data_IF_150506459648
#
_entry.id   IF_150506459648
#
_cell.length_a   1.000
_cell.length_b   1.000
_cell.length_c   1.000
_cell.angle_alpha   90.00
_cell.angle_beta   90.00
_cell.angle_gamma   90.00
#
_symmetry.space_group_name_H-M   'P 1'
#
loop_
_entity.id
_entity.type
_entity.pdbx_description
1 polymer ?
#
# COMPACT_ATOMS: atom_id res chain seq x y z
N UNK A 1 -26.26 21.58 35.48
CA UNK A 1 -25.52 21.14 35.06
C UNK A 1 -25.47 20.19 33.92
N UNK A 2 -25.17 20.89 33.19
CA UNK A 2 -24.99 20.59 31.52
C UNK A 2 -24.42 18.48 31.36
N UNK A 3 -25.17 17.78 31.05
CA UNK A 3 -24.05 16.44 30.98
C UNK A 3 -23.29 16.57 29.60
N UNK A 4 -21.91 16.57 29.71
CA UNK A 4 -20.84 16.25 28.59
C UNK A 4 -21.73 15.31 27.88
N UNK A 5 -21.53 15.26 26.43
CA UNK A 5 -21.82 13.83 25.57
C UNK A 5 -21.03 13.38 25.73
N UNK A 6 -21.07 12.25 26.45
CA UNK A 6 -20.44 10.75 26.64
C UNK A 6 -19.53 10.49 24.80
N UNK A 7 -18.23 10.45 24.93
CA UNK A 7 -17.67 10.18 23.39
C UNK A 7 -18.33 8.93 23.14
N UNK A 8 -18.50 8.52 21.54
CA UNK A 8 -18.72 7.14 21.60
C UNK A 8 -17.51 6.29 21.53
N UNK A 9 -17.85 5.34 22.23
CA UNK A 9 -16.22 4.13 22.28
C UNK A 9 -16.23 3.67 21.31
N UNK A 10 -14.65 4.22 20.78
CA UNK A 10 -13.86 3.85 19.23
C UNK A 10 -13.05 2.65 19.29
N UNK A 11 -14.05 1.58 20.26
CA UNK A 11 -13.65 0.17 19.88
C UNK A 11 -14.66 -0.82 19.67
N UNK A 12 -13.69 -2.21 18.82
CA UNK A 12 -15.12 -2.90 17.86
C UNK A 12 -14.68 -3.96 19.19
N UNK A 13 -15.23 -5.24 19.58
CA UNK A 13 -15.29 -6.23 20.51
C UNK A 13 -15.70 -7.38 19.49
N UNK A 14 -14.33 -8.26 19.41
CA UNK A 14 -14.12 -9.49 18.72
C UNK A 14 -15.20 -10.96 18.67
N UNK A 15 -15.44 -10.63 20.83
CA UNK A 15 -16.57 -11.93 20.92
C UNK A 15 -18.01 -11.55 20.39
N UNK A 16 -18.46 -10.20 20.77
CA UNK A 16 -19.92 -9.92 20.13
C UNK A 16 -19.93 -9.64 18.60
N UNK A 17 -18.89 -9.09 18.29
CA UNK A 17 -19.00 -9.49 16.77
C UNK A 17 -19.76 -8.02 16.08
N UNK A 18 -19.34 -6.71 17.28
CA UNK A 18 -20.02 -5.63 17.12
C UNK A 18 -19.27 -4.35 17.90
N UNK A 19 -19.51 -3.14 18.04
CA UNK A 19 -19.28 -1.89 18.70
C UNK A 19 -19.40 -2.35 19.85
N UNK A 20 -17.83 -1.90 20.30
CA UNK A 20 -17.58 -2.44 22.01
C UNK A 20 -18.73 -1.31 23.12
N UNK A 21 -19.41 -2.23 23.54
CA UNK A 21 -20.08 -1.31 24.81
C UNK A 21 -19.31 -1.31 25.81
N UNK A 22 -19.75 -0.30 26.46
CA UNK A 22 -18.90 -0.96 28.31
C UNK A 22 -19.01 -1.77 29.44
N UNK A 23 -19.94 -2.93 28.59
CA UNK A 23 -20.26 -4.35 29.61
C UNK A 23 -18.99 -4.78 28.64
N UNK A 24 -18.48 -4.76 27.67
CA UNK A 24 -17.79 -5.73 27.33
C UNK A 24 -16.04 -5.75 28.09
N UNK A 25 -15.83 -4.52 28.20
CA UNK A 25 -14.75 -4.58 29.12
C UNK A 25 -14.90 -4.72 30.03
N UNK A 26 -16.13 -4.62 31.13
CA UNK A 26 -16.32 -5.42 32.62
C UNK A 26 -16.23 -6.63 32.16
N UNK A 27 -16.45 -7.55 31.22
CA UNK A 27 -17.33 -9.37 30.76
C UNK A 27 -15.49 -9.69 30.53
N UNK A 28 -14.41 -8.55 30.37
CA UNK A 28 -13.20 -9.00 29.38
C UNK A 28 -13.15 -9.86 28.39
N UNK A 29 -13.74 -9.42 27.57
CA UNK A 29 -14.19 -9.38 26.58
C UNK A 29 -12.82 -9.02 25.53
N UNK A 30 -12.27 -9.07 24.42
CA UNK A 30 -11.71 -9.16 23.50
C UNK A 30 -11.98 -7.71 22.33
N UNK A 31 -11.98 -6.26 23.27
CA UNK A 31 -11.66 -5.51 22.61
C UNK A 31 -10.39 -5.27 21.75
N UNK A 32 -10.77 -4.95 20.79
CA UNK A 32 -9.89 -4.25 19.59
C UNK A 32 -10.14 -3.44 19.15
N UNK A 33 -8.97 -2.14 18.36
CA UNK A 33 -9.21 -0.71 17.45
C UNK A 33 -9.95 -1.56 16.17
N UNK A 34 -11.10 -0.68 15.83
CA UNK A 34 -12.02 -1.01 14.66
C UNK A 34 -10.77 -1.42 13.39
N UNK A 35 -10.10 -0.25 13.82
CA UNK A 35 -9.34 -0.56 12.38
C UNK A 35 -8.28 -1.63 12.22
N UNK A 36 -7.83 -2.11 13.72
CA UNK A 36 -7.04 -3.29 13.44
C UNK A 36 -7.56 -4.80 13.12
N UNK A 37 -9.37 -4.54 13.32
CA UNK A 37 -10.07 -5.61 13.30
C UNK A 37 -10.01 -5.53 11.49
N UNK A 38 -11.13 -4.45 11.48
CA UNK A 38 -11.01 -4.65 10.09
C UNK A 38 -10.13 -4.97 9.01
N UNK A 39 -8.88 -4.53 9.59
CA UNK A 39 -7.36 -5.29 8.87
C UNK A 39 -7.26 -6.66 9.01
N UNK A 40 -7.68 -7.15 9.70
CA UNK A 40 -7.28 -8.39 10.03
C UNK A 40 -8.43 -9.55 9.52
N UNK A 41 -9.97 -8.97 9.48
CA UNK A 41 -10.72 -9.35 8.79
C UNK A 41 -10.45 -9.65 7.01
N UNK A 42 -10.01 -8.07 6.81
CA UNK A 42 -9.80 -8.15 5.49
C UNK A 42 -8.56 -8.98 5.36
N UNK A 43 -7.52 -9.45 5.94
CA UNK A 43 -6.11 -10.15 5.54
C UNK A 43 -6.97 -11.61 5.76
N UNK A 44 -7.69 -12.04 6.54
CA UNK A 44 -8.03 -13.69 6.53
C UNK A 44 -9.41 -13.82 5.07
N UNK A 45 -9.97 -12.56 4.86
CA UNK A 45 -10.64 -12.62 3.37
C UNK A 45 -9.69 -12.94 2.09
N UNK A 46 -8.77 -12.00 2.14
CA UNK A 46 -7.69 -12.01 0.82
C UNK A 46 -6.95 -13.44 0.95
N UNK A 47 -6.56 -13.76 2.07
CA UNK A 47 -6.02 -15.39 1.69
C UNK A 47 -7.13 -16.21 1.53
N UNK A 48 -8.33 -15.98 1.92
CA UNK A 48 -9.65 -17.07 1.35
C UNK A 48 -9.61 -17.01 -0.07
N UNK A 49 -9.67 -15.66 -0.64
CA UNK A 49 -9.93 -15.30 -1.95
C UNK A 49 -8.20 -15.69 -3.14
N UNK A 50 -7.35 -15.53 -2.57
CA UNK A 50 -6.28 -16.28 -2.88
C UNK A 50 -6.38 -17.91 -3.32
N UNK A 51 -6.46 -18.04 -2.27
CA UNK A 51 -7.02 -19.83 -2.36
C UNK A 51 -8.13 -20.19 -3.26
N UNK A 52 -9.26 -19.47 -2.85
CA UNK A 52 -10.05 -19.15 -4.35
C UNK A 52 -9.55 -19.12 -5.75
N UNK A 53 -8.93 -18.35 -5.89
CA UNK A 53 -8.59 -17.75 -7.12
C UNK A 53 -7.15 -18.84 -7.73
N UNK A 54 -6.92 -20.09 -6.66
CA UNK A 54 -5.91 -20.08 -7.38
C UNK A 54 -6.43 -22.01 -7.98
N UNK A 55 -8.10 -22.62 -7.58
CA UNK A 55 -8.64 -23.13 -7.99
C UNK A 55 -9.44 -22.61 -9.30
N UNK A 56 -9.46 -21.44 -9.36
CA UNK A 56 -10.33 -20.76 -10.69
C UNK A 56 -9.91 -21.35 -11.96
N UNK A 57 -8.65 -21.57 -12.19
CA UNK A 57 -8.27 -21.98 -13.89
C UNK A 57 -8.55 -23.26 -14.04
N UNK A 58 -9.03 -24.45 -12.58
CA UNK A 58 -9.32 -25.59 -12.70
C UNK A 58 -10.77 -25.63 -13.28
N UNK A 59 -11.65 -24.50 -12.69
CA UNK A 59 -13.35 -24.26 -13.57
C UNK A 59 -13.81 -23.29 -14.52
N UNK A 60 -12.41 -23.34 -15.58
CA UNK A 60 -12.62 -23.09 -16.44
C UNK A 60 -12.43 -24.05 -17.60
N UNK A 61 -13.01 -24.91 -17.83
CA UNK A 61 -12.74 -26.16 -18.82
C UNK A 61 -14.90 -25.66 -19.99
N UNK A 62 -14.30 -25.23 -20.74
CA UNK A 62 -15.19 -25.04 -21.83
C UNK A 62 -16.27 -24.26 -21.98
N UNK A 63 -17.38 -24.64 -21.73
CA UNK A 63 -18.28 -23.87 -22.42
C UNK A 63 -18.53 -22.35 -21.33
N UNK A 64 -18.00 -22.20 -19.61
CA UNK A 64 -17.68 -21.89 -19.04
C UNK A 64 -17.09 -20.82 -18.90
N UNK A 65 -16.20 -20.81 -20.23
CA UNK A 65 -15.24 -20.18 -20.62
C UNK A 65 -15.80 -18.53 -21.23
N UNK A 66 -16.89 -18.60 -21.83
CA UNK A 66 -17.93 -17.83 -22.66
C UNK A 66 -18.42 -17.11 -21.51
N UNK A 67 -18.98 -17.48 -20.75
CA UNK A 67 -20.25 -17.14 -19.99
C UNK A 67 -19.18 -16.36 -18.85
N UNK A 68 -18.22 -16.45 -18.75
CA UNK A 68 -17.34 -15.68 -18.13
C UNK A 68 -16.40 -14.47 -18.49
N UNK A 69 -15.94 -14.48 -19.51
CA UNK A 69 -16.14 -13.70 -20.34
C UNK A 69 -16.67 -12.59 -21.01
N UNK A 70 -18.62 -12.98 -20.70
CA UNK A 70 -19.50 -12.05 -21.32
C UNK A 70 -19.61 -11.17 -19.59
N UNK A 71 -19.30 -11.98 -18.48
CA UNK A 71 -19.40 -11.23 -17.37
C UNK A 71 -18.38 -10.34 -17.05
N UNK A 72 -17.22 -10.55 -17.86
CA UNK A 72 -15.95 -9.79 -17.67
C UNK A 72 -16.31 -8.68 -18.90
N UNK A 73 -17.08 -8.84 -19.78
CA UNK A 73 -17.05 -8.05 -20.72
C UNK A 73 -18.17 -7.21 -21.16
N UNK A 74 -19.35 -7.25 -19.79
CA UNK A 74 -20.33 -6.06 -19.61
C UNK A 74 -19.99 -5.11 -19.03
N UNK A 75 -20.27 -3.88 -19.25
CA UNK A 75 -20.09 -2.52 -19.31
C UNK A 75 -20.63 -2.28 -17.95
N UNK A 76 -21.72 -2.80 -17.27
CA UNK A 76 -21.86 -2.58 -16.04
C UNK A 76 -23.17 -3.77 -15.20
N UNK A 77 -23.08 -3.86 -13.79
CA UNK A 77 -23.69 -4.95 -13.31
C UNK A 77 -24.36 -4.23 -12.09
N UNK A 78 -25.95 -4.57 -11.89
CA UNK A 78 -26.06 -4.39 -10.39
C UNK A 78 -26.16 -5.61 -9.47
N UNK A 79 -25.62 -5.24 -8.44
CA UNK A 79 -25.17 -5.78 -7.06
C UNK A 79 -26.44 -5.93 -6.18
N UNK A 80 -26.63 -6.71 -5.68
CA UNK A 80 -27.27 -7.25 -4.27
C UNK A 80 -27.05 -8.05 -3.37
N UNK A 81 -25.89 -7.08 -1.93
CA UNK A 81 -25.53 -8.15 -1.25
C UNK A 81 -26.75 -7.97 0.04
N UNK A 82 -26.47 -8.92 0.43
CA UNK A 82 -27.19 -9.28 1.92
C UNK A 82 -26.45 -9.69 2.57
N UNK A 83 -27.18 -9.31 4.17
CA UNK A 83 -26.37 -9.63 5.01
C UNK A 83 -26.66 -9.37 6.16
N UNK A 84 -27.29 -10.62 7.10
CA UNK A 84 -27.97 -9.62 8.72
C UNK A 84 -29.13 -8.83 8.53
N UNK A 85 -29.86 -9.25 8.23
CA UNK A 85 -31.48 -7.96 7.56
C UNK A 85 -31.26 -6.93 6.64
N UNK A 86 -30.11 -6.77 6.53
CA UNK A 86 -29.90 -5.41 5.92
C UNK A 86 -29.90 -5.88 4.09
N UNK A 87 -30.07 -5.19 3.38
CA UNK A 87 -29.92 -5.40 1.75
C UNK A 87 -29.31 -3.90 1.06
N UNK A 88 -27.72 -3.59 0.37
CA UNK A 88 -27.07 -2.90 -0.37
C UNK A 88 -27.50 -3.58 -1.69
N UNK A 89 -27.79 -2.51 -2.71
CA UNK A 89 -28.45 -2.57 -3.81
C UNK A 89 -27.43 -1.29 -4.42
N UNK A 90 -26.50 -1.93 -5.77
CA UNK A 90 -25.55 -0.97 -6.63
C UNK A 90 -25.10 -1.17 -7.78
N UNK A 91 -24.97 -0.62 -8.36
CA UNK A 91 -23.94 -0.59 -9.93
C UNK A 91 -23.15 -1.01 -9.90
N UNK A 92 -22.32 -2.05 -10.41
CA UNK A 92 -20.65 -1.84 -10.17
C UNK A 92 -20.41 -1.72 -11.74
N UNK A 93 -19.23 -1.11 -12.10
CA UNK A 93 -19.41 -0.41 -13.83
C UNK A 93 -18.08 -1.29 -13.80
N UNK A 94 -17.81 -1.93 -14.91
CA UNK A 94 -17.02 -2.84 -15.62
C UNK A 94 -15.43 -1.70 -16.20
N UNK A 95 -14.58 -1.32 -14.85
CA UNK A 95 -13.50 -0.48 -15.11
C UNK A 95 -12.42 -1.69 -15.63
N UNK A 96 -11.26 -1.07 -16.19
CA UNK A 96 -10.00 -2.05 -16.43
C UNK A 96 -9.27 -1.99 -14.99
N UNK A 97 -9.78 -1.75 -14.21
CA UNK A 97 -9.07 -1.98 -12.37
C UNK A 97 -9.25 -3.53 -12.05
N UNK A 98 -7.86 -3.64 -11.80
CA UNK A 98 -8.09 -5.47 -11.31
C UNK A 98 -8.95 -5.85 -10.01
N UNK A 99 -9.34 -4.69 -9.56
CA UNK A 99 -9.84 -5.31 -8.18
C UNK A 99 -11.43 -5.74 -8.86
N UNK A 100 -11.85 -4.41 -9.67
CA UNK A 100 -13.19 -4.77 -10.43
C UNK A 100 -13.34 -6.30 -10.80
N UNK A 101 -12.11 -6.77 -11.77
CA UNK A 101 -12.26 -8.20 -12.28
C UNK A 101 -12.58 -8.61 -11.37
N UNK A 102 -11.83 -9.13 -10.26
CA UNK A 102 -11.42 -10.08 -9.58
C UNK A 102 -12.76 -10.13 -8.34
N UNK A 103 -13.69 -8.77 -8.36
CA UNK A 103 -15.12 -8.68 -7.35
C UNK A 103 -15.27 -9.72 -8.54
N UNK A 104 -16.08 -9.20 -9.60
CA UNK A 104 -16.87 -10.54 -10.41
C UNK A 104 -16.17 -11.86 -10.63
N UNK A 105 -15.10 -12.26 -10.56
CA UNK A 105 -14.99 -13.46 -10.74
C UNK A 105 -15.60 -14.55 -9.36
N UNK A 106 -15.12 -13.82 -7.97
CA UNK A 106 -15.87 -13.95 -7.04
C UNK A 106 -16.91 -14.15 -6.74
N UNK A 107 -17.93 -13.31 -7.66
CA UNK A 107 -19.26 -13.24 -7.93
C UNK A 107 -19.86 -14.48 -8.58
N UNK A 108 -19.24 -14.62 -9.59
CA UNK A 108 -19.53 -16.07 -10.68
C UNK A 108 -19.35 -16.93 -9.73
N UNK A 109 -17.79 -17.35 -9.13
CA UNK A 109 -17.62 -18.52 -7.94
C UNK A 109 -18.85 -18.86 -7.26
N UNK A 110 -19.02 -17.72 -6.40
CA UNK A 110 -20.03 -17.67 -5.54
C UNK A 110 -21.54 -17.92 -6.22
N UNK A 111 -22.42 -17.56 -7.27
CA UNK A 111 -23.43 -18.08 -7.86
C UNK A 111 -23.48 -19.65 -8.12
N UNK A 112 -22.53 -20.03 -9.01
CA UNK A 112 -21.56 -21.59 -9.24
C UNK A 112 -22.04 -22.53 -7.71
N UNK A 113 -21.68 -21.69 -6.74
CA UNK A 113 -21.72 -22.74 -5.88
C UNK A 113 -23.01 -23.20 -5.53
N UNK A 114 -23.95 -21.79 -5.66
CA UNK A 114 -25.12 -21.88 -5.05
C UNK A 114 -26.05 -22.86 -6.17
N UNK A 115 -25.89 -23.35 -6.98
CA UNK A 115 -26.36 -23.52 -8.58
C UNK A 115 -26.09 -25.41 -7.93
N UNK A 116 -25.33 -25.79 -7.70
CA UNK A 116 -24.41 -26.85 -7.25
C UNK A 116 -25.58 -27.13 -5.89
N UNK A 117 -25.68 -26.71 -5.21
CA UNK A 117 -26.19 -27.15 -3.91
C UNK A 117 -27.80 -27.18 -4.09
N UNK A 118 -28.59 -26.85 -4.73
CA UNK A 118 -30.10 -26.61 -5.50
C UNK A 118 -29.96 -27.78 -6.19
N UNK A 119 -29.16 -28.44 -6.77
CA UNK A 119 -29.63 -29.86 -8.24
C UNK A 119 -29.57 -31.12 -7.00
N UNK A 120 -30.28 -31.26 -6.78
CA UNK A 120 -31.06 -32.36 -6.01
C UNK A 120 -31.37 -33.61 -7.44
N UNK A 121 -30.67 -34.45 -7.24
CA UNK A 121 -30.44 -35.48 -8.56
C UNK A 121 -31.71 -36.24 -8.55
N UNK A 122 -32.67 -35.70 -9.38
CA UNK A 122 -33.45 -36.37 -10.24
C UNK A 122 -33.89 -36.00 -11.53
N UNK A 123 -33.37 -35.95 -12.63
CA UNK A 123 -33.78 -36.58 -13.94
C UNK A 123 -32.49 -36.37 -14.62
N UNK A 124 -32.33 -37.48 -15.42
CA UNK A 124 -31.10 -37.69 -16.61
C UNK A 124 -32.20 -38.04 -17.90
N UNK A 125 -31.87 -36.93 -19.03
CA UNK A 125 -31.82 -37.25 -20.69
C UNK A 125 -31.57 -36.28 -21.37
N UNK A 126 -30.08 -36.85 -22.76
CA UNK A 126 -31.05 -36.36 -23.60
C UNK A 126 -28.84 -35.73 -24.48
N UNK A 127 -28.47 -36.28 -24.72
CA UNK A 127 -27.49 -36.33 -25.96
C UNK A 127 -27.99 -35.34 -26.64
N UNK A 128 -26.24 -34.89 -27.57
CA UNK A 128 -25.58 -35.06 -28.82
C UNK A 128 -26.01 -33.33 -29.70
N UNK A 129 -25.17 -33.22 -30.17
CA UNK A 129 -24.17 -33.02 -31.20
C UNK A 129 -22.98 -32.21 -31.44
N UNK A 130 -21.91 -32.60 -32.56
CA UNK A 130 -20.71 -31.77 -32.45
C UNK A 130 -21.38 -31.05 -34.01
N UNK A 131 -20.71 -29.62 -34.07
CA UNK A 131 -19.98 -29.06 -35.49
C UNK A 131 -19.14 -28.55 -35.47
N UNK A 132 -17.73 -28.59 -35.65
CA UNK A 132 -16.45 -27.55 -35.93
C UNK A 132 -16.30 -26.77 -37.20
N UNK A 133 -16.84 -26.03 -37.47
CA UNK A 133 -15.37 -25.51 -38.94
C UNK A 133 -14.53 -24.47 -39.06
N UNK A 134 -13.48 -24.52 -39.19
CA UNK A 134 -12.66 -23.89 -40.28
C UNK A 134 -12.05 -22.20 -39.57
N UNK A 135 -10.38 -23.33 -39.67
CA UNK A 135 -9.04 -21.84 -39.38
C UNK A 135 -8.90 -21.60 -41.06
N UNK A 136 -8.79 -20.37 -40.65
CA UNK A 136 -8.05 -19.77 -42.44
C UNK A 136 -7.26 -19.27 -42.24
N UNK A 137 -5.61 -18.92 -42.57
CA UNK A 137 -4.41 -18.37 -42.59
C UNK A 137 -3.74 -17.25 -42.61
N UNK A 138 -3.19 -16.88 -41.77
CA UNK A 138 -2.63 -15.73 -41.32
C UNK A 138 -1.46 -15.04 -42.39
N UNK A 139 -1.73 -14.11 -43.07
CA UNK A 139 -0.30 -13.57 -43.95
C UNK A 139 0.13 -12.31 -43.34
N UNK A 140 1.41 -12.77 -43.50
CA UNK A 140 2.34 -11.78 -43.13
C UNK A 140 2.44 -10.49 -43.47
N UNK A 141 2.68 -9.27 -42.55
CA UNK A 141 2.68 -7.87 -42.76
C UNK A 141 3.96 -7.43 -42.25
N UNK A 142 5.13 -7.38 -43.31
CA UNK A 142 6.52 -6.70 -43.06
C UNK A 142 6.37 -5.72 -42.06
N UNK A 143 7.57 -5.49 -41.01
CA UNK A 143 7.61 -4.10 -39.67
C UNK A 143 8.62 -3.33 -40.37
N UNK A 144 7.85 -2.83 -40.61
CA UNK A 144 8.81 -1.21 -40.45
C UNK A 144 9.53 -1.15 -39.73
N UNK A 145 11.11 -0.81 -39.87
CA UNK A 145 11.88 -0.06 -38.88
C UNK A 145 11.68 1.24 -38.86
N UNK A 146 11.17 2.01 -37.97
CA UNK A 146 11.20 3.18 -37.84
C UNK A 146 12.69 3.37 -36.82
N UNK A 147 13.08 4.56 -37.55
CA UNK A 147 15.06 4.76 -37.14
C UNK A 147 14.40 5.58 -35.78
N UNK A 148 14.99 6.15 -35.07
CA UNK A 148 14.58 6.40 -33.11
C UNK A 148 15.01 7.92 -33.72
N UNK A 149 13.81 8.56 -34.14
CA UNK A 149 14.74 10.36 -34.23
C UNK A 149 14.54 10.79 -32.65
N UNK A 150 16.18 11.15 -32.57
CA UNK A 150 16.76 11.52 -31.59
C UNK A 150 16.20 13.27 -31.69
N UNK A 151 14.75 13.20 -31.90
CA UNK A 151 14.65 14.84 -31.84
C UNK A 151 12.86 15.21 -31.21
N UNK A 152 12.54 14.47 -30.59
CA UNK A 152 12.07 15.16 -29.00
C UNK A 152 11.43 14.98 -27.73
N UNK A 153 12.41 15.80 -27.08
CA UNK A 153 12.64 15.84 -25.79
C UNK A 153 11.33 16.42 -24.87
N UNK A 154 10.28 15.84 -25.96
CA UNK A 154 8.63 16.60 -25.55
C UNK A 154 9.05 16.69 -23.92
N UNK A 155 8.85 17.90 -23.82
CA UNK A 155 8.96 18.50 -22.05
C UNK A 155 7.18 17.77 -21.95
N UNK A 156 7.80 16.74 -20.92
CA UNK A 156 6.11 16.43 -20.22
C UNK A 156 6.07 17.45 -19.65
N UNK A 157 4.26 18.04 -19.69
CA UNK A 157 4.33 18.94 -19.28
C UNK A 157 4.33 18.78 -17.31
N UNK A 158 5.06 19.80 -16.81
CA UNK A 158 4.21 20.51 -15.52
C UNK A 158 4.00 19.42 -14.63
N UNK A 159 4.54 17.91 -14.68
CA UNK A 159 4.25 16.90 -13.76
C UNK A 159 4.70 17.28 -12.32
N UNK A 160 4.01 17.52 -11.44
CA UNK A 160 4.13 18.20 -10.06
C UNK A 160 4.32 17.13 -8.83
N UNK A 161 3.35 15.91 -9.59
CA UNK A 161 2.91 14.93 -8.44
C UNK A 161 2.96 13.50 -9.66
N UNK A 162 4.13 12.64 -8.84
CA UNK A 162 3.99 11.36 -8.88
C UNK A 162 3.93 10.39 -7.97
N UNK A 163 2.60 9.72 -8.43
CA UNK A 163 2.26 8.62 -7.40
C UNK A 163 2.08 7.31 -7.55
N UNK A 164 2.44 6.35 -7.07
CA UNK A 164 2.56 4.69 -7.00
C UNK A 164 3.84 4.52 -8.09
N UNK A 165 5.10 4.89 -7.62
CA UNK A 165 5.93 4.20 -8.92
C UNK A 165 6.62 3.08 -8.49
N UNK A 166 6.69 2.06 -9.29
CA UNK A 166 7.22 0.74 -8.55
C UNK A 166 8.73 0.20 -9.37
N UNK A 167 9.36 0.56 -8.64
CA UNK A 167 10.98 0.41 -9.35
C UNK A 167 11.70 -1.17 -9.72
N UNK A 168 11.32 -2.04 -9.06
CA UNK A 168 11.02 -3.11 -8.68
C UNK A 168 10.63 -4.07 -10.25
N UNK A 169 9.74 -4.04 -11.20
CA UNK A 169 8.41 -4.57 -11.78
C UNK A 169 9.17 -4.66 -13.32
N UNK A 170 9.65 -2.62 -13.20
CA UNK A 170 10.55 -2.73 -14.37
C UNK A 170 11.38 -1.07 -14.36
N UNK A 171 12.55 -1.91 -13.42
CA UNK A 171 13.67 -0.69 -13.28
C UNK A 171 14.59 0.16 -14.06
N UNK A 172 14.50 -0.25 -15.37
CA UNK A 172 14.37 0.58 -16.74
C UNK A 172 13.89 1.70 -16.96
N UNK A 173 12.14 1.17 -16.92
CA UNK A 173 11.78 2.30 -17.10
C UNK A 173 11.09 3.05 -15.99
N UNK A 174 10.86 2.44 -14.94
CA UNK A 174 10.63 3.50 -13.61
C UNK A 174 12.12 4.90 -14.05
N UNK A 175 12.94 4.45 -14.00
CA UNK A 175 14.70 5.42 -13.69
C UNK A 175 14.18 6.58 -14.85
N UNK A 176 13.47 5.75 -16.17
CA UNK A 176 13.82 6.81 -17.11
C UNK A 176 12.76 7.88 -17.12
N UNK A 177 11.35 7.65 -16.59
CA UNK A 177 10.09 8.28 -16.05
C UNK A 177 10.65 9.55 -14.74
N UNK A 178 11.27 8.69 -13.73
CA UNK A 178 12.37 9.58 -12.78
C UNK A 178 12.82 10.53 -12.92
N UNK A 179 13.57 10.16 -14.03
CA UNK A 179 14.54 10.90 -14.93
C UNK A 179 14.27 12.42 -16.11
N UNK A 180 13.07 12.07 -16.47
CA UNK A 180 11.69 12.96 -17.29
C UNK A 180 11.24 13.81 -16.58
N UNK A 181 10.59 13.38 -15.09
CA UNK A 181 9.91 14.29 -14.22
C UNK A 181 11.02 14.85 -13.49
N UNK A 182 12.01 14.65 -13.18
CA UNK A 182 12.84 15.43 -12.19
C UNK A 182 12.68 16.85 -11.93
N UNK A 183 12.76 17.53 -13.55
CA UNK A 183 12.63 18.96 -13.20
C UNK A 183 11.73 19.24 -12.48
N UNK A 184 10.30 19.07 -12.50
CA UNK A 184 9.01 19.50 -12.16
C UNK A 184 8.43 18.75 -11.08
N UNK A 185 8.95 17.53 -10.68
CA UNK A 185 8.09 16.54 -9.51
C UNK A 185 8.36 17.49 -8.32
N UNK A 186 7.48 17.94 -8.01
CA UNK A 186 7.41 18.24 -6.13
C UNK A 186 6.62 17.23 -4.89
N UNK A 187 6.11 16.62 -5.20
CA UNK A 187 5.44 15.13 -4.68
C UNK A 187 5.90 14.09 -5.31
N UNK A 188 6.47 13.25 -4.48
CA UNK A 188 6.60 11.58 -4.98
C UNK A 188 6.60 10.74 -4.23
N UNK A 189 5.86 9.29 -4.73
CA UNK A 189 5.69 8.21 -4.27
C UNK A 189 6.34 7.04 -4.70
N UNK A 190 7.10 6.51 -4.39
CA UNK A 190 8.28 5.44 -5.30
C UNK A 190 8.63 4.45 -3.93
N UNK A 191 7.96 3.05 -4.35
CA UNK A 191 8.13 1.65 -4.16
C UNK A 191 9.34 0.76 -4.46
N UNK A 192 9.85 0.16 -3.98
CA UNK A 192 11.47 -0.38 -4.11
C UNK A 192 12.10 0.49 -4.58
N UNK A 193 12.85 1.23 -4.67
CA UNK A 193 13.59 1.89 -5.52
C UNK A 193 15.20 1.25 -5.00
N UNK A 194 15.50 0.96 -6.38
CA UNK A 194 17.14 0.93 -6.06
C UNK A 194 18.36 1.84 -6.11
N UNK A 195 19.52 1.87 -5.63
CA UNK A 195 20.88 2.82 -5.65
C UNK A 195 20.40 4.26 -7.09
N UNK A 196 20.01 3.63 -8.39
CA UNK A 196 19.76 4.47 -9.37
C UNK A 196 18.75 5.69 -9.00
N UNK A 197 17.50 4.52 -9.08
CA UNK A 197 16.35 5.45 -8.69
C UNK A 197 16.88 6.73 -7.24
N UNK A 198 17.16 6.29 -6.38
CA UNK A 198 17.38 6.94 -5.22
C UNK A 198 18.29 8.23 -5.51
N UNK A 199 18.87 7.81 -6.19
CA UNK A 199 20.35 8.67 -6.72
C UNK A 199 19.47 10.06 -7.75
N UNK A 200 18.85 9.77 -8.52
CA UNK A 200 17.75 10.45 -9.30
C UNK A 200 16.85 11.26 -7.94
N UNK A 201 16.04 10.68 -7.43
CA UNK A 201 15.36 11.08 -6.70
C UNK A 201 15.76 12.33 -5.79
N UNK A 202 17.02 11.67 -5.16
CA UNK A 202 17.63 13.07 -4.67
C UNK A 202 18.52 14.25 -5.18
N UNK A 203 18.76 14.20 -6.46
CA UNK A 203 19.00 15.25 -7.35
C UNK A 203 17.73 16.04 -8.10
N UNK A 204 16.78 15.60 -7.37
CA UNK A 204 14.97 16.54 -7.97
C UNK A 204 15.13 18.22 -7.32
N UNK A 205 15.17 18.54 -8.10
CA UNK A 205 15.41 20.06 -7.69
C UNK A 205 14.08 21.27 -6.65
N UNK A 206 13.02 19.95 -7.67
CA UNK A 206 11.68 20.86 -6.65
C UNK A 206 11.77 19.78 -5.75
N UNK A 207 11.21 18.67 -5.59
CA UNK A 207 10.87 17.88 -4.73
C UNK A 207 10.85 17.86 -3.06
N UNK A 208 9.65 18.44 -2.72
CA UNK A 208 8.87 18.73 -1.53
C UNK A 208 8.96 17.35 -0.55
N UNK A 209 8.14 17.02 -0.86
CA UNK A 209 7.73 15.62 -0.32
C UNK A 209 7.88 14.33 -1.25
N UNK A 210 8.43 13.27 -0.35
CA UNK A 210 9.28 11.77 -0.85
C UNK A 210 8.54 11.26 0.42
N UNK A 211 7.49 10.04 -0.24
CA UNK A 211 7.14 8.93 0.58
C UNK A 211 8.10 7.35 -0.62
N UNK A 212 8.87 7.06 0.59
CA UNK A 212 9.23 6.06 -0.13
C UNK A 212 8.91 4.84 0.68
N UNK A 213 8.62 3.67 -0.08
CA UNK A 213 8.97 1.89 0.51
C UNK A 213 9.60 1.17 -0.36
N UNK A 214 10.68 0.81 1.18
CA UNK A 214 11.86 -0.05 0.44
C UNK A 214 11.37 -1.63 0.83
N UNK A 215 12.38 -2.29 0.38
CA UNK A 215 12.32 -4.28 0.54
C UNK A 215 13.41 -4.28 1.78
N UNK A 216 13.12 -4.36 3.06
CA UNK A 216 14.12 -5.33 3.57
C UNK A 216 15.14 -5.57 3.10
N UNK A 217 16.34 -5.36 2.50
CA UNK A 217 17.23 -6.23 2.23
C UNK A 217 18.50 -6.02 2.90
N UNK A 218 18.80 -6.62 4.37
CA UNK A 218 19.84 -6.85 4.95
C UNK A 218 20.95 -6.48 4.70
N UNK A 219 21.48 -7.08 3.40
CA UNK A 219 23.18 -7.35 2.84
C UNK A 219 23.46 -6.25 1.70
N UNK A 220 22.44 -5.17 1.60
CA UNK A 220 22.65 -4.12 0.68
C UNK A 220 23.55 -3.39 0.64
N UNK A 221 24.36 -3.27 -0.34
CA UNK A 221 25.67 -1.94 0.50
C UNK A 221 24.67 -0.73 0.62
N UNK A 222 24.94 0.65 1.28
CA UNK A 222 23.75 1.74 1.54
C UNK A 222 24.19 2.48 0.36
N UNK A 223 23.45 2.99 -0.17
CA UNK A 223 23.92 4.39 -1.43
C UNK A 223 23.98 5.17 -0.83
N UNK A 224 25.28 5.78 -0.51
CA UNK A 224 26.16 7.12 0.13
C UNK A 224 25.55 8.48 -0.90
N UNK A 225 24.34 8.45 -0.48
CA UNK A 225 23.98 9.88 -1.26
C UNK A 225 24.59 11.15 -0.25
N UNK A 226 25.56 11.86 -1.49
CA UNK A 226 25.75 13.29 -1.22
C UNK A 226 24.77 14.44 -0.14
N UNK A 227 25.87 15.27 0.39
CA UNK A 227 25.00 16.05 1.00
C UNK A 227 24.29 17.04 -0.12
N UNK A 228 23.28 17.33 0.23
CA UNK A 228 22.53 19.05 -0.78
C UNK A 228 23.81 19.87 -1.00
N UNK A 229 23.72 20.80 -1.99
CA UNK A 229 24.30 21.56 -1.90
C UNK A 229 23.47 23.09 -1.10
N UNK A 230 24.38 24.02 -0.30
CA UNK A 230 24.04 24.72 0.34
C UNK A 230 23.22 25.51 -0.55
N UNK A 231 21.96 26.55 -0.27
CA UNK A 231 20.89 26.87 -0.75
C UNK A 231 20.18 25.87 -2.00
N UNK A 232 20.30 24.58 -1.94
CA UNK A 232 19.36 24.22 -3.09
C UNK A 232 17.87 23.66 -1.90
N UNK A 233 17.06 23.73 -2.60
CA UNK A 233 15.55 23.38 -1.95
C UNK A 233 16.02 21.75 -1.76
N UNK A 234 15.92 20.95 -0.66
CA UNK A 234 15.58 19.88 0.29
C UNK A 234 14.55 19.27 0.46
N UNK A 235 14.29 18.19 0.93
CA UNK A 235 12.85 17.48 1.45
C UNK A 235 12.19 18.56 2.73
N UNK A 236 11.34 18.58 2.75
CA UNK A 236 10.26 19.17 3.31
C UNK A 236 9.57 18.28 4.36
N UNK A 237 9.28 17.00 3.48
CA UNK A 237 8.44 15.73 4.02
C UNK A 237 8.76 14.45 3.89
N UNK A 238 9.72 13.49 4.83
CA UNK A 238 9.88 12.21 4.33
C UNK A 238 9.32 11.22 5.30
N UNK A 239 8.51 10.06 4.44
CA UNK A 239 7.93 8.92 5.21
C UNK A 239 8.89 7.85 4.70
N UNK A 240 8.68 6.76 5.63
CA UNK A 240 9.82 5.94 5.09
C UNK A 240 9.20 4.63 5.71
N UNK A 241 9.25 4.02 4.39
CA UNK A 241 8.54 2.32 5.26
C UNK A 241 9.56 2.00 4.19
N UNK A 242 9.80 0.51 5.77
CA UNK A 242 10.91 -0.59 4.89
C UNK A 242 12.20 -0.49 4.16
N UNK A 243 12.73 0.39 4.68
CA UNK A 243 13.96 0.76 3.98
C UNK A 243 15.13 0.71 4.89
N UNK A 244 16.59 -0.06 4.10
CA UNK A 244 17.53 -0.50 4.97
C UNK A 244 18.07 0.29 5.73
N UNK A 245 18.78 0.39 6.79
CA UNK A 245 18.86 1.37 8.08
C UNK A 245 19.76 2.34 7.48
N UNK A 246 20.95 1.82 6.99
CA UNK A 246 22.05 3.03 6.33
C UNK A 246 21.37 3.88 5.11
N UNK A 247 20.37 3.09 4.10
CA UNK A 247 20.35 4.02 3.20
C UNK A 247 19.17 5.33 4.17
N UNK A 248 18.23 4.78 4.91
CA UNK A 248 17.75 5.79 5.55
C UNK A 248 18.06 6.75 6.27
N UNK A 249 19.51 6.34 6.91
CA UNK A 249 20.06 7.27 7.58
C UNK A 249 20.59 8.25 6.40
N UNK A 250 21.26 8.03 5.34
CA UNK A 250 22.25 8.72 4.23
C UNK A 250 21.04 9.74 3.79
N UNK A 251 19.62 9.27 3.20
CA UNK A 251 18.56 10.40 3.28
C UNK A 251 18.10 11.21 4.31
N UNK A 252 18.58 11.22 5.80
CA UNK A 252 18.09 12.13 6.82
C UNK A 252 19.48 12.77 6.67
N UNK A 253 20.78 12.11 6.34
CA UNK A 253 22.24 13.35 6.57
C UNK A 253 21.68 14.05 5.97
N UNK A 254 21.50 13.60 4.27
CA UNK A 254 21.64 14.72 3.25
C UNK A 254 20.34 15.61 3.25
N UNK A 255 19.51 15.23 3.88
CA UNK A 255 18.09 16.38 3.76
C UNK A 255 17.98 16.96 5.26
N UNK A 256 19.44 16.97 6.44
CA UNK A 256 18.78 17.16 7.85
C UNK A 256 18.52 18.72 8.09
N UNK A 257 18.70 19.27 7.16
CA UNK A 257 19.07 20.97 6.83
C UNK A 257 17.64 21.73 6.72
N UNK A 258 17.10 21.05 5.97
CA UNK A 258 16.02 21.51 5.51
C UNK A 258 14.28 20.32 5.67
N UNK A 259 14.22 19.07 6.34
CA UNK A 259 13.56 18.29 6.82
C UNK A 259 12.53 18.73 7.64
N UNK A 260 11.62 19.06 7.53
CA UNK A 260 10.64 19.45 8.56
C UNK A 260 9.62 18.65 9.59
N UNK A 261 9.08 17.62 8.60
CA UNK A 261 8.21 16.57 8.83
C UNK A 261 8.90 15.05 8.81
N UNK A 262 8.67 14.22 9.60
CA UNK A 262 9.30 12.95 9.56
C UNK A 262 8.50 11.84 9.91
N UNK A 263 8.11 11.07 9.12
CA UNK A 263 7.31 9.71 9.51
C UNK A 263 8.71 8.42 8.77
N UNK A 264 8.45 7.75 10.11
CA UNK A 264 9.78 6.61 10.14
C UNK A 264 8.70 5.50 10.54
N UNK A 265 8.64 4.37 9.94
CA UNK A 265 8.24 3.04 10.17
C UNK A 265 9.67 2.67 11.23
N UNK A 266 9.07 2.32 12.44
CA UNK A 266 10.47 1.66 13.41
C UNK A 266 9.13 0.96 14.68
N UNK A 267 10.06 0.05 14.81
CA UNK A 267 9.42 -0.50 16.04
C UNK A 267 10.59 -0.24 17.46
N UNK A 268 9.99 -0.48 18.80
CA UNK A 268 10.54 -0.31 19.87
C UNK A 268 11.96 -1.02 20.14
N UNK A 269 12.66 -0.78 21.32
CA UNK A 269 13.88 -1.59 21.59
C UNK A 269 13.39 -3.08 21.58
N UNK A 270 14.29 -4.19 20.81
CA UNK A 270 13.68 -5.74 21.12
C UNK A 270 15.24 -6.61 20.41
N UNK A 271 14.72 -7.54 19.91
CA UNK A 271 16.20 -8.66 19.28
C UNK A 271 15.92 -8.62 18.00
N UNK A 272 15.15 -8.18 17.61
CA UNK A 272 14.63 -8.10 15.55
C UNK A 272 15.63 -7.34 15.03
N UNK A 273 15.18 -7.29 14.01
CA UNK A 273 15.92 -6.74 12.91
C UNK A 273 15.24 -5.23 12.56
N UNK A 274 15.96 -4.36 12.28
CA UNK A 274 15.98 -2.64 11.45
C UNK A 274 14.37 -3.87 10.50
N UNK A 275 13.64 -2.23 10.42
CA UNK A 275 13.07 -1.69 11.12
C UNK A 275 11.94 -2.38 12.54
N UNK A 276 11.72 -3.29 12.55
CA UNK A 276 10.95 -3.67 13.27
C UNK A 276 11.37 -3.84 15.18
N UNK A 277 12.75 -3.49 15.12
CA UNK A 277 13.04 -3.23 16.27
C UNK A 277 14.20 -2.02 16.46
N UNK A 278 14.42 -0.72 17.00
CA UNK A 278 15.39 -0.02 16.79
C UNK A 278 15.54 0.56 18.49
N UNK A 279 16.50 -0.05 19.42
CA UNK A 279 17.16 0.12 20.64
C UNK A 279 17.05 1.48 20.43
N UNK A 280 17.90 1.77 19.24
CA UNK A 280 18.99 3.27 18.99
C UNK A 280 18.60 3.79 18.44
N UNK A 281 17.21 4.51 18.28
CA UNK A 281 16.52 5.34 17.50
C UNK A 281 17.54 6.83 17.64
N UNK A 282 17.61 6.77 18.75
CA UNK A 282 18.09 8.55 19.21
C UNK A 282 19.72 8.94 18.83
N UNK A 283 20.35 7.50 18.93
CA UNK A 283 21.52 7.71 18.25
C UNK A 283 21.60 7.95 16.58
N UNK A 284 21.10 7.58 15.60
CA UNK A 284 20.19 7.43 14.57
C UNK A 284 20.08 9.04 14.10
N UNK A 285 19.01 9.72 15.09
CA UNK A 285 18.40 10.92 14.91
C UNK A 285 19.00 11.84 14.92
N UNK A 286 20.35 11.71 16.11
CA UNK A 286 21.48 12.98 16.46
C UNK A 286 22.32 12.40 15.40
N UNK A 287 22.92 11.32 14.93
CA UNK A 287 23.95 10.96 13.30
C UNK A 287 23.60 11.72 12.28
N UNK A 288 22.06 12.33 12.54
CA UNK A 288 21.20 12.75 10.89
C UNK A 288 21.20 14.32 11.07
N UNK A 289 21.86 14.73 12.22
CA UNK A 289 21.60 16.36 11.99
C UNK A 289 20.36 17.27 11.70
N UNK A 290 19.44 16.57 12.13
CA UNK A 290 17.96 17.03 11.59
C UNK A 290 17.75 18.19 12.49
N UNK A 291 17.76 19.14 11.84
CA UNK A 291 18.31 20.70 12.84
C UNK A 291 16.90 21.33 12.47
N UNK A 292 16.18 20.91 10.94
CA UNK A 292 14.40 22.14 11.08
C UNK A 292 13.37 21.02 11.19
N UNK A 293 13.71 20.22 12.03
CA UNK A 293 12.71 18.91 12.26
C UNK A 293 11.81 20.04 13.58
N UNK A 294 10.68 19.36 12.83
CA UNK A 294 9.33 19.95 13.56
C UNK A 294 8.74 18.92 14.14
N UNK A 295 8.41 18.10 13.58
CA UNK A 295 7.80 16.73 13.69
C UNK A 295 8.04 15.59 13.25
N UNK A 296 8.19 14.56 14.33
CA UNK A 296 8.43 13.11 13.58
C UNK A 296 7.44 12.49 14.27
N UNK A 297 6.94 11.70 13.43
CA UNK A 297 5.69 10.35 13.90
C UNK A 297 6.95 8.53 13.57
N UNK A 298 6.80 8.13 14.66
CA UNK A 298 6.91 6.95 14.76
C UNK A 298 5.86 6.30 14.19
N UNK A 299 5.66 5.23 13.11
CA UNK A 299 4.89 4.48 12.66
C UNK A 299 5.38 2.93 13.49
N UNK A 300 4.07 2.29 14.15
CA UNK A 300 4.24 1.13 14.57
C UNK A 300 3.71 -0.13 13.99
N UNK A 301 2.97 0.40 12.86
CA UNK A 301 2.42 -0.95 11.72
C UNK A 301 2.97 -1.64 11.42
N UNK A 302 2.84 -2.99 11.95
CA UNK A 302 3.91 -4.41 11.73
C UNK A 302 5.30 -4.33 12.06
N UNK A 303 5.42 -3.17 13.33
CA UNK A 303 6.61 -3.29 14.26
C UNK A 303 6.73 -3.62 15.60
N UNK A 304 7.51 -4.19 16.27
CA UNK A 304 7.46 -4.71 17.85
C UNK A 304 7.14 -2.99 18.42
N UNK A 305 5.52 -3.17 19.16
CA UNK A 305 5.22 -2.15 20.14
C UNK A 305 4.81 -2.39 21.41
N UNK A 306 5.80 -1.96 22.33
CA UNK A 306 5.89 -1.98 23.98
C UNK A 306 5.70 -0.25 24.22
N UNK A 307 4.10 -0.60 25.51
CA UNK A 307 4.34 1.04 25.39
C UNK A 307 4.79 1.58 26.29
N UNK A 308 5.40 1.17 27.19
CA UNK A 308 6.83 1.34 27.79
C UNK A 308 7.96 1.59 27.54
N UNK A 309 8.51 0.71 26.72
CA UNK A 309 9.31 1.01 25.51
C UNK A 309 9.53 1.88 24.84
N UNK A 310 8.14 2.49 24.20
CA UNK A 310 7.55 3.07 23.21
C UNK A 310 7.82 4.70 23.96
N UNK A 311 7.28 4.80 25.21
CA UNK A 311 7.34 6.05 25.78
C UNK A 311 8.59 6.39 26.04
N UNK A 312 9.44 5.36 26.19
CA UNK A 312 11.58 5.85 26.53
C UNK A 312 11.86 5.98 25.52
N UNK A 313 11.81 5.61 24.40
CA UNK A 313 11.91 5.29 22.97
C UNK A 313 11.91 7.22 22.63
N UNK A 314 10.39 7.28 22.48
CA UNK A 314 10.25 8.77 22.07
C UNK A 314 11.16 9.86 23.28
N UNK A 315 10.95 9.60 24.54
CA UNK A 315 11.80 10.18 25.76
C UNK A 315 13.36 10.96 25.05
N UNK A 316 13.60 9.48 25.09
CA UNK A 316 15.59 9.59 24.19
C UNK A 316 14.96 10.00 22.54
N UNK A 317 14.35 9.66 21.82
CA UNK A 317 14.58 11.17 20.41
C UNK A 317 14.30 12.03 21.23
N UNK A 318 13.20 12.83 22.04
CA UNK A 318 13.17 14.34 22.27
C UNK A 318 13.92 14.98 22.73
N UNK A 319 15.03 14.16 23.44
CA UNK A 319 15.92 14.59 24.65
C UNK A 319 17.61 15.28 22.81
N UNK A 320 17.33 14.31 21.96
CA UNK A 320 17.78 14.80 20.62
C UNK A 320 17.73 15.95 19.84
N UNK A 321 16.22 16.12 19.91
CA UNK A 321 15.58 16.68 18.98
C UNK A 321 15.13 17.48 19.50
N UNK A 322 15.52 18.56 19.64
CA UNK A 322 15.13 19.36 20.93
C UNK A 322 13.91 20.95 20.06
N UNK A 323 12.95 20.59 20.75
CA UNK A 323 12.09 21.72 20.03
C UNK A 323 11.08 20.65 19.41
N UNK A 324 11.21 19.85 18.88
CA UNK A 324 10.39 18.53 17.90
C UNK A 324 9.38 17.95 18.46
N UNK A 325 8.31 18.04 17.91
CA UNK A 325 7.46 16.84 18.34
C UNK A 325 7.34 16.09 18.23
N UNK A 326 7.41 14.55 19.18
CA UNK A 326 7.51 13.66 18.75
C UNK A 326 6.24 12.70 19.11
N UNK A 327 6.02 11.72 18.21
CA UNK A 327 4.80 11.23 18.25
C UNK A 327 4.83 10.04 17.84
N UNK A 328 4.10 9.41 18.37
CA UNK A 328 3.44 7.43 18.05
C UNK A 328 2.17 7.53 16.95
N UNK A 329 2.28 6.85 16.05
CA UNK A 329 1.09 6.15 15.76
C UNK A 329 -0.30 5.84 16.08
N UNK A 330 0.46 4.78 16.32
CA UNK A 330 -0.09 3.71 17.67
C UNK A 330 -0.51 4.77 19.06
N UNK A 331 0.31 5.15 19.87
CA UNK A 331 -0.27 5.68 21.45
C UNK A 331 -1.43 6.79 21.07
N UNK A 332 -0.68 8.04 20.04
CA UNK A 332 -1.02 9.42 20.15
C UNK A 332 -2.24 9.70 19.01
N UNK A 333 -2.97 8.19 18.34
CA UNK A 333 -4.07 8.27 17.28
C UNK A 333 -3.96 9.06 16.46
N UNK A 334 -2.51 9.38 15.91
CA UNK A 334 -2.11 10.47 14.94
C UNK A 334 -3.03 10.29 13.55
N UNK A 335 -3.53 10.58 12.57
CA UNK A 335 -4.35 10.20 11.64
C UNK A 335 -2.70 10.58 10.09
N UNK A 336 -2.33 9.58 9.86
CA UNK A 336 -1.24 9.49 9.13
C UNK A 336 -1.97 9.55 7.70
N UNK A 337 -2.29 11.03 7.39
CA UNK A 337 -2.46 11.39 5.40
C UNK A 337 -1.72 10.52 4.54
N UNK A 338 -3.27 9.55 4.31
CA UNK A 338 -2.91 8.73 3.14
C UNK A 338 -3.16 10.06 1.73
N UNK A 339 -1.98 10.75 1.22
CA UNK A 339 -2.08 11.66 0.43
C UNK A 339 -2.07 10.65 -1.21
#
# INVERSE_FOLDING_TARGET
MERRPERPSRGWCSDCRAAAEPRCRREKHNVVCEKRELKRLLQGALQQAAEQLEHLPDLCEGEQDLQTLDLLNAESWSVTLQGGGHQMTGTVTNTDDPLSRLMWLLAKAALEKNQVEARDPRTATATLSLATPGQAPLEGRPVRKTRPTDRQQDKAPGVTRLVNVWCDKDPARSLRLLQRAAPTVERLRVRFPREDHLSVVHAMPRLRRLYVWGVDAPDAQPPELPALPAGRAGLQRLRVHYLPRATTQSLLRAHGGTLEELELQVGTAGSGRWPDCCGDLHSLLQQSGLRALRRLVLMRYCCSHEAAACSEQRARARQVLHGSEVLCDECDTVILEDN
#
